data_IF_592535499592
#
_entry.id   IF_592535499592
#
_cell.length_a   1.000
_cell.length_b   1.000
_cell.length_c   1.000
_cell.angle_alpha   90.00
_cell.angle_beta   90.00
_cell.angle_gamma   90.00
#
_symmetry.space_group_name_H-M   'P 1'
#
loop_
_entity.id
_entity.type
_entity.pdbx_description
1 polymer ?
#
# COMPACT_ATOMS: atom_id res chain seq x y z
N UNK A 1 -7.83 -31.49 11.20
CA UNK A 1 -8.87 -31.07 11.19
C UNK A 1 -9.40 -31.15 9.77
N UNK A 2 -9.95 -30.58 9.22
CA UNK A 2 -10.55 -30.72 7.78
C UNK A 2 -9.48 -30.08 7.43
N UNK A 3 -9.26 -28.77 7.87
CA UNK A 3 -8.88 -27.11 7.25
C UNK A 3 -7.54 -27.35 6.99
N UNK A 4 -6.74 -27.95 8.12
CA UNK A 4 -5.57 -28.52 8.08
C UNK A 4 -5.05 -29.49 7.26
N UNK A 5 -5.80 -30.30 6.82
CA UNK A 5 -5.92 -31.51 5.65
C UNK A 5 -6.02 -30.58 4.46
N UNK A 6 -7.01 -29.43 4.02
CA UNK A 6 -7.00 -29.14 3.18
C UNK A 6 -5.94 -28.16 2.83
N UNK A 7 -5.26 -27.48 4.02
CA UNK A 7 -4.13 -26.86 3.59
C UNK A 7 -2.68 -27.28 3.29
N UNK A 8 -2.41 -28.70 3.99
CA UNK A 8 -1.29 -29.67 3.82
C UNK A 8 -1.53 -30.01 2.37
N UNK A 9 -2.75 -30.67 1.77
CA UNK A 9 -2.99 -31.19 0.43
C UNK A 9 -2.41 -29.68 -0.47
N UNK A 10 -2.62 -28.57 -0.30
CA UNK A 10 -2.24 -27.46 -1.15
C UNK A 10 -0.48 -27.77 -0.82
N UNK A 11 0.12 -27.34 0.39
CA UNK A 11 1.64 -27.70 0.95
C UNK A 11 1.58 -28.31 -0.11
N UNK A 12 1.51 -29.78 -0.11
CA UNK A 12 1.99 -31.14 -0.47
C UNK A 12 2.27 -31.12 -2.24
N UNK A 13 1.35 -30.11 -2.90
CA UNK A 13 1.36 -29.64 -4.44
C UNK A 13 2.51 -28.76 -4.63
N UNK A 14 2.68 -27.41 -3.51
CA UNK A 14 3.94 -26.78 -3.53
C UNK A 14 5.25 -27.53 -3.64
N UNK A 15 5.30 -28.42 -2.68
CA UNK A 15 6.01 -29.16 -2.79
C UNK A 15 6.74 -30.54 -3.60
N UNK A 16 6.10 -30.52 -4.37
CA UNK A 16 5.76 -31.41 -5.67
C UNK A 16 6.76 -30.41 -6.76
N UNK A 17 6.61 -29.65 -6.38
CA UNK A 17 7.02 -27.55 -7.66
C UNK A 17 7.56 -26.91 -7.21
N UNK A 18 8.82 -26.61 -6.41
CA UNK A 18 8.78 -25.47 -4.99
C UNK A 18 9.34 -24.31 -5.67
N UNK A 19 8.76 -23.89 -6.23
CA UNK A 19 9.08 -22.39 -6.58
C UNK A 19 8.14 -21.19 -6.30
N UNK A 20 8.90 -20.13 -6.64
CA UNK A 20 7.85 -19.02 -6.04
C UNK A 20 6.60 -18.84 -7.19
N UNK A 21 6.72 -19.06 -8.46
CA UNK A 21 5.51 -18.97 -9.57
C UNK A 21 5.16 -19.91 -8.92
N UNK A 22 5.05 -21.39 -8.60
CA UNK A 22 4.04 -21.92 -8.41
C UNK A 22 3.23 -22.19 -7.46
N UNK A 23 3.94 -21.46 -5.82
CA UNK A 23 3.47 -20.98 -5.24
C UNK A 23 2.27 -19.59 -5.58
N UNK A 24 2.88 -18.64 -5.91
CA UNK A 24 1.75 -17.67 -6.35
C UNK A 24 0.43 -18.33 -7.04
N UNK A 25 0.76 -19.43 -7.79
CA UNK A 25 -0.50 -19.84 -8.62
C UNK A 25 -1.43 -20.69 -7.67
N UNK A 26 -0.78 -21.71 -7.18
CA UNK A 26 -1.35 -22.02 -6.13
C UNK A 26 -2.21 -21.02 -4.76
N UNK A 27 -1.86 -19.91 -4.32
CA UNK A 27 -2.26 -19.06 -3.97
C UNK A 27 -3.69 -18.18 -4.60
N UNK A 28 -3.13 -18.40 -5.71
CA UNK A 28 -4.39 -17.64 -6.25
C UNK A 28 -5.21 -18.69 -6.54
N UNK A 29 -5.43 -19.75 -6.82
CA UNK A 29 -6.48 -20.68 -6.87
C UNK A 29 -6.80 -21.31 -5.97
N UNK A 30 -6.18 -21.48 -4.63
CA UNK A 30 -6.95 -22.21 -3.44
C UNK A 30 -6.86 -21.24 -2.13
N UNK A 31 -6.43 -20.04 -2.08
CA UNK A 31 -6.30 -18.61 -0.84
C UNK A 31 -7.70 -18.45 -1.20
N UNK A 32 -8.37 -18.46 0.46
CA UNK A 32 -9.64 -17.84 0.46
C UNK A 32 -9.54 -16.55 1.05
N UNK A 33 -7.98 -15.66 1.08
CA UNK A 33 -7.41 -14.50 1.82
C UNK A 33 -7.65 -13.36 0.27
N UNK A 34 -8.87 -13.23 0.43
CA UNK A 34 -9.52 -11.86 -1.26
C UNK A 34 -8.78 -10.42 -1.19
N UNK A 35 -7.89 -10.39 0.14
CA UNK A 35 -6.78 -9.47 0.47
C UNK A 35 -5.66 -9.96 -0.42
N UNK A 36 -4.91 -10.73 -0.76
CA UNK A 36 -3.79 -11.13 -1.26
C UNK A 36 -4.09 -12.15 -2.13
N UNK A 37 -4.80 -13.03 -2.72
CA UNK A 37 -4.76 -13.86 -3.47
C UNK A 37 -5.12 -13.76 -5.40
N UNK A 38 -5.61 -12.68 -5.46
CA UNK A 38 -5.28 -11.87 -6.91
C UNK A 38 -4.04 -11.53 -6.93
N UNK A 39 -2.81 -11.30 -6.00
CA UNK A 39 -1.58 -11.11 -6.50
C UNK A 39 -0.81 -12.50 -5.65
N UNK A 40 -0.88 -13.54 -5.82
CA UNK A 40 -0.41 -14.22 -5.74
C UNK A 40 0.16 -14.56 -4.11
N UNK A 41 -0.85 -14.55 -3.44
CA UNK A 41 -1.02 -14.29 -1.97
C UNK A 41 0.11 -13.46 -1.14
N UNK A 42 0.93 -11.98 -2.09
CA UNK A 42 2.16 -11.83 -1.76
C UNK A 42 1.32 -10.55 -0.80
N UNK A 43 1.99 -10.54 0.46
CA UNK A 43 2.03 -8.86 1.40
C UNK A 43 3.57 -8.39 1.24
N UNK A 44 3.46 -7.43 1.04
CA UNK A 44 4.45 -6.68 1.03
C UNK A 44 4.47 -5.97 1.99
N UNK A 45 5.83 -5.01 2.59
CA UNK A 45 6.22 -4.12 3.34
C UNK A 45 5.51 -4.35 4.55
N UNK A 46 5.29 -5.73 5.10
CA UNK A 46 4.80 -6.24 6.22
C UNK A 46 5.36 -5.39 7.31
N UNK A 47 5.04 -4.90 8.31
CA UNK A 47 5.59 -4.48 9.08
C UNK A 47 5.21 -5.35 10.82
N UNK A 48 6.46 -4.94 11.97
CA UNK A 48 6.43 -6.07 13.07
C UNK A 48 4.61 -5.19 13.81
N UNK A 49 4.08 -6.53 14.21
CA UNK A 49 2.75 -6.26 14.86
C UNK A 49 1.46 -5.57 13.91
N UNK A 50 1.77 -5.85 12.52
CA UNK A 50 1.02 -5.54 11.76
C UNK A 50 -0.26 -6.91 11.51
N UNK A 51 0.31 -7.82 11.46
CA UNK A 51 -0.43 -9.37 11.46
C UNK A 51 -0.52 -10.17 12.39
N UNK A 52 -1.41 -11.16 12.71
CA UNK A 52 -1.76 -12.17 14.23
C UNK A 52 -0.45 -12.28 14.74
N UNK A 53 -0.18 -12.67 16.21
CA UNK A 53 0.82 -12.88 16.40
C UNK A 53 1.84 -14.25 15.89
N UNK A 54 1.05 -15.19 15.57
CA UNK A 54 1.66 -16.61 14.92
C UNK A 54 2.31 -16.10 13.05
N UNK A 55 1.62 -15.01 12.49
CA UNK A 55 1.98 -14.86 11.58
C UNK A 55 3.02 -14.01 11.42
N UNK A 56 3.06 -12.95 12.47
CA UNK A 56 4.09 -12.00 12.62
C UNK A 56 4.78 -12.83 13.43
N UNK A 57 5.66 -13.87 14.13
CA UNK A 57 6.60 -14.04 14.40
C UNK A 57 7.26 -15.30 13.69
N UNK A 58 6.56 -15.69 12.99
CA UNK A 58 7.02 -16.44 11.79
C UNK A 58 7.54 -15.42 10.92
N UNK A 59 6.88 -14.64 10.30
CA UNK A 59 7.77 -13.50 9.46
C UNK A 59 8.92 -12.86 9.65
N UNK A 60 9.09 -12.05 10.95
CA UNK A 60 10.07 -11.42 11.76
C UNK A 60 10.89 -12.77 12.56
N UNK A 61 10.91 -13.96 12.56
CA UNK A 61 12.10 -14.92 12.98
C UNK A 61 13.62 -14.32 11.87
N UNK A 62 14.47 -13.81 13.07
CA UNK A 62 15.97 -13.63 12.81
C UNK A 62 16.56 -14.61 11.78
N UNK A 63 16.03 -16.02 12.11
CA UNK A 63 16.57 -17.28 11.10
C UNK A 63 15.92 -17.38 9.92
N UNK A 64 14.87 -16.84 9.95
CA UNK A 64 14.31 -16.99 8.70
C UNK A 64 14.82 -16.78 7.05
N UNK A 65 14.92 -17.31 6.25
CA UNK A 65 15.57 -17.49 4.85
C UNK A 65 14.60 -17.67 3.56
N UNK A 66 14.69 -16.76 2.53
CA UNK A 66 14.17 -16.15 1.29
C UNK A 66 13.97 -17.72 0.72
N UNK A 67 13.10 -18.28 0.84
CA UNK A 67 12.52 -20.03 -0.28
C UNK A 67 12.15 -20.81 1.06
N UNK A 68 11.74 -20.38 2.44
CA UNK A 68 11.62 -20.97 3.73
C UNK A 68 9.54 -20.75 3.43
N UNK A 69 9.13 -22.00 3.96
CA UNK A 69 7.95 -22.16 3.52
C UNK A 69 7.16 -23.11 5.11
N UNK A 70 6.19 -22.53 5.19
CA UNK A 70 5.49 -23.54 7.02
C UNK A 70 3.77 -23.44 6.35
N UNK A 71 3.32 -24.38 7.18
CA UNK A 71 1.73 -23.70 7.71
C UNK A 71 1.90 -23.92 9.30
N UNK A 72 0.99 -22.55 9.27
CA UNK A 72 0.99 -21.95 10.88
C UNK A 72 -0.76 -21.95 10.82
N UNK A 73 -0.76 -22.17 12.18
CA UNK A 73 -2.18 -22.19 12.46
C UNK A 73 -3.04 -20.77 13.59
N UNK A 74 -3.77 -19.92 13.07
CA UNK A 74 -3.85 -18.74 13.74
C UNK A 74 -5.40 -18.87 13.81
N UNK A 75 -5.99 -17.71 14.25
CA UNK A 75 -7.45 -17.50 14.43
C UNK A 75 -8.17 -17.54 13.83
N UNK A 76 -7.68 -17.12 12.00
CA UNK A 76 -8.56 -17.12 10.77
C UNK A 76 -8.04 -18.62 9.79
N UNK A 77 -7.26 -19.28 10.67
CA UNK A 77 -7.33 -20.40 9.95
C UNK A 77 -5.90 -21.32 9.52
N UNK A 78 -5.47 -21.98 9.09
CA UNK A 78 -4.37 -22.52 8.10
C UNK A 78 -3.65 -21.31 7.41
N UNK A 79 -2.50 -20.98 7.30
CA UNK A 79 -1.95 -19.90 6.53
C UNK A 79 -0.61 -21.48 6.06
N UNK A 80 -0.48 -21.07 4.55
CA UNK A 80 0.67 -21.83 3.88
C UNK A 80 1.65 -20.28 3.68
N UNK A 81 2.47 -20.16 4.14
CA UNK A 81 3.60 -19.47 4.34
C UNK A 81 4.67 -19.64 3.23
N UNK A 82 5.35 -18.55 2.93
CA UNK A 82 6.66 -18.70 2.16
C UNK A 82 6.86 -17.24 1.76
N UNK A 83 8.30 -17.45 2.79
CA UNK A 83 8.92 -16.12 2.79
C UNK A 83 9.96 -16.00 1.50
N UNK A 84 9.49 -14.69 1.02
CA UNK A 84 9.93 -14.18 0.05
C UNK A 84 11.68 -13.26 -0.07
N UNK A 85 11.16 -12.56 1.30
CA UNK A 85 12.81 -12.05 2.14
C UNK A 85 12.20 -11.03 2.68
N UNK A 86 13.58 -9.77 3.05
CA UNK A 86 13.39 -8.79 3.62
C UNK A 86 12.90 -7.87 3.04
N UNK A 87 12.64 -6.35 3.25
CA UNK A 87 12.86 -5.62 2.33
C UNK A 87 13.85 -4.82 2.03
N UNK A 88 14.08 -4.32 1.19
CA UNK A 88 15.45 -3.48 0.71
C UNK A 88 15.91 -1.99 1.85
N UNK A 89 14.39 -2.01 2.31
CA UNK A 89 14.62 -0.80 3.03
C UNK A 89 13.87 -1.29 4.80
N UNK A 90 14.67 -1.29 5.89
CA UNK A 90 13.47 -0.91 7.17
C UNK A 90 13.14 0.25 7.46
N UNK A 91 11.85 -0.44 7.74
CA UNK A 91 10.66 0.70 8.05
C UNK A 91 11.05 1.62 8.91
N UNK A 92 12.30 1.27 9.89
CA UNK A 92 12.69 3.41 10.51
C UNK A 92 13.27 4.31 9.45
N UNK A 93 14.22 3.62 8.46
CA UNK A 93 14.80 4.15 7.56
C UNK A 93 13.76 4.72 6.58
N UNK A 94 12.63 4.28 6.10
CA UNK A 94 11.67 5.00 5.74
C UNK A 94 11.30 6.06 6.38
N UNK A 95 10.77 5.54 7.40
CA UNK A 95 10.14 7.06 8.64
C UNK A 95 11.25 7.71 8.68
N UNK A 96 12.19 7.78 8.63
CA UNK A 96 12.92 8.88 8.69
C UNK A 96 13.37 9.44 7.64
N UNK A 97 13.34 8.93 6.38
CA UNK A 97 13.28 10.15 4.97
C UNK A 97 12.37 10.59 4.98
N UNK A 98 10.95 9.70 4.93
CA UNK A 98 9.88 10.60 5.42
C UNK A 98 9.77 11.74 6.00
N UNK A 99 9.84 11.58 7.50
CA UNK A 99 10.15 12.66 7.96
C UNK A 99 10.69 13.66 7.61
N UNK A 100 12.20 13.53 7.49
CA UNK A 100 13.31 14.57 7.43
C UNK A 100 13.25 15.24 5.55
N UNK A 101 12.45 14.43 5.00
CA UNK A 101 11.76 15.19 3.63
C UNK A 101 10.63 16.40 3.81
N UNK A 102 9.89 15.71 4.75
CA UNK A 102 8.98 16.77 5.41
C UNK A 102 8.83 18.38 5.87
N UNK A 103 10.19 17.76 7.19
CA UNK A 103 10.84 18.73 7.94
C UNK A 103 11.60 20.11 6.63
N UNK A 104 12.75 19.25 6.03
CA UNK A 104 12.95 19.87 4.89
C UNK A 104 12.26 21.08 4.17
N UNK A 105 11.59 19.86 3.65
CA UNK A 105 10.28 21.06 2.94
C UNK A 105 9.34 21.84 3.30
N UNK A 106 9.32 21.72 4.48
CA UNK A 106 8.26 23.06 5.64
C UNK A 106 9.74 24.25 6.12
N UNK A 107 11.12 23.92 6.45
CA UNK A 107 12.06 25.24 6.31
C UNK A 107 12.30 25.56 5.17
N UNK A 108 12.42 24.78 4.01
CA UNK A 108 12.16 25.41 2.62
C UNK A 108 11.06 26.40 2.35
N UNK A 109 10.19 25.75 2.53
CA UNK A 109 9.21 26.68 2.33
C UNK A 109 8.80 27.96 3.14
N UNK A 110 9.19 28.00 4.71
CA UNK A 110 9.70 28.98 5.61
C UNK A 110 10.25 29.77 4.85
N UNK A 111 11.50 29.58 4.57
CA UNK A 111 12.82 30.28 4.30
C UNK A 111 12.40 31.13 2.98
N UNK A 112 11.38 30.21 2.31
CA UNK A 112 11.07 31.01 0.51
C UNK A 112 10.03 31.95 0.94
N UNK A 113 9.28 31.61 1.63
CA UNK A 113 8.32 32.67 2.17
C UNK A 113 8.41 33.96 3.41
N UNK A 114 9.84 33.59 3.42
CA UNK A 114 10.27 34.76 4.96
C UNK A 114 10.60 36.10 3.91
N UNK A 115 10.59 37.34 4.91
CA UNK A 115 10.84 38.57 4.42
C UNK A 115 12.11 38.78 4.33
N UNK A 116 12.76 37.62 4.03
CA UNK A 116 14.39 37.77 3.95
C UNK A 116 15.38 36.91 3.10
N UNK A 117 14.52 35.98 2.48
CA UNK A 117 14.82 35.03 1.91
C UNK A 117 14.92 35.59 0.04
N UNK A 118 15.41 35.11 -0.50
CA UNK A 118 15.61 34.78 -2.08
C UNK A 118 14.76 35.03 -3.02
N UNK A 119 13.15 34.69 -2.46
CA UNK A 119 11.79 35.16 -3.01
C UNK A 119 11.28 36.16 -2.12
N UNK A 120 11.98 36.62 -0.88
CA UNK A 120 11.25 37.94 -0.58
C UNK A 120 10.48 38.81 -1.18
N UNK A 121 9.36 38.85 -0.59
CA UNK A 121 8.63 39.82 -1.39
C UNK A 121 8.08 40.75 -2.23
N UNK A 122 8.80 41.31 -3.41
CA UNK A 122 8.40 41.80 -3.85
C UNK A 122 6.62 41.79 -4.99
N UNK A 123 6.17 41.79 -3.33
CA UNK A 123 4.59 41.65 -3.39
C UNK A 123 4.06 43.10 -4.22
N UNK A 124 3.61 42.86 -5.12
CA UNK A 124 2.94 43.54 -5.81
C UNK A 124 1.49 43.58 -5.69
N UNK A 125 0.91 44.52 -4.62
CA UNK A 125 0.01 44.06 -4.19
C UNK A 125 -1.70 44.45 -4.87
N UNK A 126 -0.94 44.79 -6.26
CA UNK A 126 -2.47 44.98 -7.48
C UNK A 126 -2.30 43.35 -7.86
N UNK A 127 -1.08 42.62 -8.04
CA UNK A 127 -1.04 40.95 -7.74
C UNK A 127 -2.02 40.30 -6.91
N UNK A 128 -1.58 40.44 -5.89
CA UNK A 128 -2.70 39.92 -4.83
C UNK A 128 -3.79 39.93 -4.62
N UNK A 129 -4.37 41.62 -5.32
CA UNK A 129 -5.37 41.58 -4.98
C UNK A 129 -6.57 41.25 -6.39
N UNK A 130 -5.70 40.94 -7.91
CA UNK A 130 -5.98 40.46 -8.50
C UNK A 130 -5.99 38.92 -8.43
N UNK A 131 -4.83 38.02 -7.72
CA UNK A 131 -5.22 37.06 -7.34
C UNK A 131 -6.08 36.52 -6.68
N UNK A 132 -5.87 36.77 -5.30
CA UNK A 132 -7.48 36.57 -4.98
C UNK A 132 -9.04 37.14 -4.95
N UNK A 133 -8.57 37.74 -6.12
CA UNK A 133 -10.39 38.18 -6.45
C UNK A 133 -10.74 36.93 -7.49
N UNK A 134 -9.71 36.19 -8.32
CA UNK A 134 -9.72 35.23 -9.01
C UNK A 134 -9.72 33.56 -8.46
N UNK A 135 -9.45 33.71 -7.37
CA UNK A 135 -9.14 32.60 -6.69
C UNK A 135 -10.57 31.77 -6.17
N UNK A 136 -11.12 32.57 -5.79
CA UNK A 136 -12.81 32.65 -5.87
C UNK A 136 -13.29 32.06 -7.35
N UNK A 137 -13.02 32.46 -8.06
CA UNK A 137 -13.60 32.16 -9.41
C UNK A 137 -13.07 30.64 -9.89
N UNK A 138 -12.16 30.77 -9.92
CA UNK A 138 -10.85 28.74 -9.79
C UNK A 138 -11.31 28.45 -8.93
N UNK A 139 -11.76 28.42 -7.57
CA UNK A 139 -12.38 27.66 -6.60
C UNK A 139 -13.61 27.22 -7.02
N UNK A 140 -14.41 27.97 -7.49
CA UNK A 140 -16.15 27.84 -8.07
C UNK A 140 -16.07 26.74 -9.35
N UNK A 141 -14.86 26.83 -10.23
CA UNK A 141 -14.60 26.37 -11.49
C UNK A 141 -14.08 24.96 -11.20
N UNK A 142 -13.35 24.94 -10.26
CA UNK A 142 -13.18 23.29 -9.76
C UNK A 142 -13.98 22.25 -8.94
N UNK A 143 -14.82 23.09 -8.59
CA UNK A 143 -16.06 22.43 -7.25
C UNK A 143 -16.96 21.92 -8.82
N UNK A 144 -17.21 22.96 -9.88
CA UNK A 144 -18.10 22.21 -10.53
C UNK A 144 -17.38 21.15 -11.49
N UNK A 145 -15.75 21.31 -12.16
CA UNK A 145 -15.86 19.90 -12.48
C UNK A 145 -15.53 18.94 -11.87
N UNK A 146 -15.17 18.93 -10.91
CA UNK A 146 -14.73 17.45 -9.85
C UNK A 146 -16.21 17.16 -9.48
N UNK A 147 -17.31 17.98 -9.48
CA UNK A 147 -19.04 17.36 -9.35
C UNK A 147 -18.91 16.67 -10.53
N UNK A 148 -18.59 17.21 -11.85
CA UNK A 148 -19.05 16.50 -13.20
C UNK A 148 -17.98 15.35 -13.11
N UNK A 149 -16.89 15.29 -12.79
CA UNK A 149 -16.00 13.97 -12.89
C UNK A 149 -16.80 12.72 -11.88
N UNK A 150 -17.26 13.18 -10.96
CA UNK A 150 -17.77 12.30 -9.81
C UNK A 150 -19.11 11.89 -10.22
N UNK A 151 -20.22 12.50 -11.15
CA UNK A 151 -21.24 12.24 -11.74
C UNK A 151 -20.84 10.98 -12.88
N UNK A 152 -19.64 11.56 -13.94
CA UNK A 152 -19.03 10.23 -14.99
C UNK A 152 -18.94 9.31 -14.70
N UNK A 153 -18.27 9.07 -13.23
CA UNK A 153 -17.43 7.84 -12.46
C UNK A 153 -18.55 6.59 -12.33
N UNK A 154 -19.52 7.59 -11.26
CA UNK A 154 -21.03 6.80 -10.89
C UNK A 154 -21.68 6.44 -12.17
N UNK A 155 -21.69 6.88 -13.54
CA UNK A 155 -22.40 6.49 -14.17
C UNK A 155 -21.19 5.45 -15.08
N UNK A 156 -20.10 5.17 -15.05
CA UNK A 156 -19.50 4.07 -15.89
C UNK A 156 -19.37 3.30 -14.69
N UNK A 157 -19.54 3.22 -13.63
CA UNK A 157 -19.33 2.31 -12.34
C UNK A 157 -20.93 1.45 -12.64
N UNK A 158 -22.08 2.04 -13.02
CA UNK A 158 -23.17 0.95 -12.49
C UNK A 158 -23.55 0.27 -14.20
N UNK A 159 -22.53 1.06 -15.57
CA UNK A 159 -22.57 -0.46 -16.57
C UNK A 159 -21.64 -1.28 -16.46
N UNK A 160 -21.23 -1.47 -15.56
CA UNK A 160 -19.93 -2.63 -15.59
C UNK A 160 -20.50 -3.67 -14.41
N UNK A 161 -21.76 -4.01 -14.01
CA UNK A 161 -22.21 -4.97 -13.45
C UNK A 161 -23.16 -5.83 -13.81
N UNK A 162 -22.80 -6.19 -15.25
CA UNK A 162 -23.65 -7.28 -15.51
C UNK A 162 -22.72 -8.02 -16.62
N UNK A 163 -22.15 -8.66 -16.35
CA UNK A 163 -21.92 -10.28 -17.10
C UNK A 163 -21.63 -11.51 -15.96
N UNK A 164 -21.95 -12.16 -16.10
CA UNK A 164 -21.69 -13.69 -15.08
C UNK A 164 -20.73 -14.66 -15.01
#
# INVERSE_FOLDING_TARGET
TEYYNKAKTVYDQYLANPTEDNFAALANSNSDDTGSNTKGGLYENVKPGQMVTQFNDWCFDSSRKPGDTDIIETTYGYHIMYFVGTADETVWKANVRSTLATSKFEEFDKELVSDTGDYAKKVNKSVIKWTSKNQEKLLKTYAVNSKYNSKTASTTSSNASTLY
#
